data_IF_440198602461
#
_entry.id   IF_440198602461
#
_cell.length_a   1.000
_cell.length_b   1.000
_cell.length_c   1.000
_cell.angle_alpha   90.00
_cell.angle_beta   90.00
_cell.angle_gamma   90.00
#
_symmetry.space_group_name_H-M   'P 1'
#
loop_
_entity.id
_entity.type
_entity.pdbx_description
1 polymer ?
#
# COMPACT_ATOMS: atom_id res chain seq x y z
N UNK A 1 -8.65 -40.68 -3.88
CA UNK A 1 -7.72 -40.17 -5.42
C UNK A 1 -8.68 -39.84 -6.05
N UNK A 2 -9.04 -38.74 -6.57
CA UNK A 2 -9.23 -37.74 -8.22
C UNK A 2 -8.62 -38.86 -9.39
N UNK A 3 -8.87 -40.14 -9.49
CA UNK A 3 -8.64 -41.15 -11.08
C UNK A 3 -8.63 -39.85 -11.76
N UNK A 4 -9.80 -39.14 -12.16
CA UNK A 4 -9.82 -38.14 -13.39
C UNK A 4 -9.56 -36.58 -12.72
N UNK A 5 -8.31 -36.16 -13.39
CA UNK A 5 -8.45 -34.49 -12.71
C UNK A 5 -8.85 -33.81 -13.63
N UNK A 6 -10.16 -33.68 -14.53
CA UNK A 6 -11.02 -33.01 -15.20
C UNK A 6 -11.71 -32.28 -14.11
N UNK A 7 -11.44 -30.78 -14.74
CA UNK A 7 -12.42 -29.59 -14.33
C UNK A 7 -13.37 -29.71 -13.67
N UNK A 8 -13.94 -30.55 -14.98
CA UNK A 8 -15.76 -30.46 -15.01
C UNK A 8 -15.68 -31.78 -13.65
N UNK A 9 -15.22 -32.86 -13.69
CA UNK A 9 -15.26 -34.14 -12.49
C UNK A 9 -15.20 -33.41 -11.34
N UNK A 10 -14.01 -32.81 -11.18
CA UNK A 10 -13.36 -31.98 -9.64
C UNK A 10 -14.69 -31.24 -9.53
N UNK A 11 -15.14 -30.47 -10.11
CA UNK A 11 -16.35 -29.21 -9.98
C UNK A 11 -17.70 -29.85 -9.38
N UNK A 12 -17.67 -30.82 -10.23
CA UNK A 12 -19.01 -31.45 -9.61
C UNK A 12 -19.37 -32.25 -8.33
N UNK A 13 -17.86 -32.83 -7.88
CA UNK A 13 -17.70 -33.29 -6.62
C UNK A 13 -17.35 -32.57 -5.44
N UNK A 14 -16.94 -31.13 -5.58
CA UNK A 14 -16.89 -30.19 -4.84
C UNK A 14 -18.03 -29.32 -4.57
N UNK A 15 -18.75 -28.77 -5.29
CA UNK A 15 -20.06 -28.43 -5.22
C UNK A 15 -21.18 -28.53 -4.36
N UNK A 16 -21.38 -29.46 -3.99
CA UNK A 16 -22.56 -30.05 -3.18
C UNK A 16 -21.57 -30.19 -1.53
N UNK A 17 -19.98 -30.58 -1.27
CA UNK A 17 -19.47 -30.13 -0.29
C UNK A 17 -19.31 -28.88 -0.21
N UNK A 18 -19.06 -28.15 -1.20
CA UNK A 18 -19.06 -26.32 -0.36
C UNK A 18 -20.00 -25.71 -0.66
N UNK A 19 -21.54 -26.25 -0.91
CA UNK A 19 -23.04 -25.84 -0.98
C UNK A 19 -23.05 -25.97 0.87
N UNK A 20 -22.74 -27.21 1.20
CA UNK A 20 -23.27 -27.82 2.56
C UNK A 20 -22.20 -27.62 3.50
N UNK A 21 -20.94 -27.10 3.46
CA UNK A 21 -20.01 -26.71 4.30
C UNK A 21 -20.50 -25.66 5.17
N UNK A 22 -20.70 -26.39 6.58
CA UNK A 22 -20.84 -25.25 7.60
C UNK A 22 -19.93 -24.07 7.74
N UNK A 23 -20.63 -22.98 8.25
CA UNK A 23 -19.56 -21.69 8.36
C UNK A 23 -18.91 -21.99 9.85
N UNK A 24 -17.88 -22.23 9.61
CA UNK A 24 -16.93 -21.97 10.93
C UNK A 24 -17.69 -20.82 11.57
N UNK A 25 -17.36 -20.92 13.41
CA UNK A 25 -18.01 -20.01 13.60
C UNK A 25 -16.81 -18.54 13.29
N UNK A 26 -17.35 -17.38 13.28
CA UNK A 26 -16.40 -16.31 13.16
C UNK A 26 -15.45 -16.06 14.48
N UNK A 27 -14.31 -15.51 15.22
CA UNK A 27 -13.72 -15.73 15.89
C UNK A 27 -14.10 -14.16 16.48
N UNK A 28 -13.71 -13.93 17.77
CA UNK A 28 -14.56 -12.51 18.42
C UNK A 28 -13.22 -11.81 17.97
N UNK A 29 -13.90 -10.50 17.06
CA UNK A 29 -12.82 -9.50 16.70
C UNK A 29 -11.56 -8.99 17.83
N UNK A 30 -10.47 -9.12 17.51
CA UNK A 30 -9.76 -8.70 18.68
C UNK A 30 -10.12 -6.83 18.29
N UNK A 31 -10.08 -6.38 19.62
CA UNK A 31 -10.43 -5.37 19.58
C UNK A 31 -8.73 -4.20 19.57
N UNK A 32 -7.67 -5.17 20.13
CA UNK A 32 -6.37 -4.50 19.64
C UNK A 32 -5.61 -4.29 18.32
N UNK A 33 -6.80 -4.52 17.22
CA UNK A 33 -6.36 -3.95 15.64
C UNK A 33 -6.91 -2.85 15.12
N UNK A 34 -6.21 -2.09 14.78
CA UNK A 34 -6.64 -1.18 13.78
C UNK A 34 -5.77 -1.07 12.56
N UNK A 35 -6.73 -0.33 11.53
CA UNK A 35 -6.38 -0.23 9.92
C UNK A 35 -5.72 0.79 10.02
N UNK A 36 -4.62 0.23 9.39
CA UNK A 36 -3.50 1.47 8.82
C UNK A 36 -4.04 2.63 7.87
N UNK A 37 -3.76 3.28 8.50
CA UNK A 37 -4.19 4.69 6.80
C UNK A 37 -3.02 5.33 6.90
N UNK A 38 -3.44 6.40 5.69
CA UNK A 38 -2.20 6.98 5.39
C UNK A 38 -2.82 8.52 4.64
N UNK A 39 -2.10 9.51 4.85
CA UNK A 39 -2.60 10.88 4.31
C UNK A 39 -1.71 11.79 3.84
N UNK A 40 -1.62 12.02 2.48
CA UNK A 40 -0.74 12.50 1.94
C UNK A 40 -0.97 14.48 1.64
N UNK A 41 -0.09 14.85 2.47
CA UNK A 41 -0.20 16.34 2.63
C UNK A 41 0.20 17.04 1.78
N UNK A 42 1.96 16.60 0.51
CA UNK A 42 2.10 16.54 -0.69
C UNK A 42 2.92 16.02 -1.09
N UNK A 43 2.50 16.20 -2.51
CA UNK A 43 2.41 17.07 -3.08
C UNK A 43 0.57 17.62 -3.04
N UNK A 44 0.25 18.74 -3.31
CA UNK A 44 -1.62 19.33 -3.12
C UNK A 44 -2.04 19.20 -4.07
N UNK A 45 -3.26 18.53 -4.64
CA UNK A 45 -4.44 18.16 -5.35
C UNK A 45 -4.79 19.60 -5.48
N UNK A 46 -4.34 20.63 -4.96
CA UNK A 46 -5.40 22.21 -4.79
C UNK A 46 -4.45 23.00 -5.42
N UNK A 47 -2.70 22.73 -5.98
CA UNK A 47 -2.55 23.51 -6.60
C UNK A 47 -2.75 23.27 -8.12
N UNK A 48 -3.10 23.96 -9.12
CA UNK A 48 -3.00 23.79 -10.54
C UNK A 48 -2.00 24.38 -11.61
N UNK A 49 -0.78 24.42 -10.46
CA UNK A 49 0.60 24.34 -11.17
C UNK A 49 1.43 22.72 -11.36
N UNK A 50 1.03 23.14 -12.35
CA UNK A 50 2.25 22.39 -13.36
C UNK A 50 3.24 22.42 -13.14
N UNK A 51 3.83 21.14 -12.66
CA UNK A 51 5.49 21.56 -12.47
C UNK A 51 5.95 21.41 -13.90
N UNK A 52 6.83 21.87 -14.09
CA UNK A 52 7.69 21.86 -15.72
C UNK A 52 8.97 20.95 -15.41
N UNK A 53 9.45 19.90 -16.04
CA UNK A 53 10.73 19.79 -15.82
C UNK A 53 10.86 18.88 -17.72
N UNK A 54 12.51 19.26 -17.79
CA UNK A 54 13.48 18.83 -19.15
C UNK A 54 13.28 17.19 -19.04
N UNK A 55 12.66 17.02 -20.12
CA UNK A 55 12.98 15.31 -20.53
C UNK A 55 13.85 15.03 -21.07
N UNK A 56 14.50 13.65 -20.23
CA UNK A 56 15.67 13.40 -20.28
C UNK A 56 16.65 13.36 -18.39
N UNK A 57 16.43 14.44 -17.67
CA UNK A 57 16.32 14.57 -16.42
C UNK A 57 15.63 14.65 -15.46
N UNK A 58 16.06 14.39 -14.08
CA UNK A 58 15.30 13.96 -13.23
C UNK A 58 14.79 15.07 -12.17
N UNK A 59 13.34 15.43 -11.84
CA UNK A 59 13.01 16.01 -10.86
C UNK A 59 12.71 15.99 -9.72
N UNK A 60 12.52 16.76 -8.77
CA UNK A 60 12.83 15.96 -7.58
C UNK A 60 11.59 16.69 -7.37
N UNK A 61 10.42 15.92 -6.89
CA UNK A 61 9.03 16.53 -6.15
C UNK A 61 9.06 15.96 -4.61
N UNK A 62 8.73 16.77 -3.91
CA UNK A 62 8.10 17.08 -2.15
C UNK A 62 7.32 15.93 -1.69
N UNK A 63 7.64 14.95 -1.16
CA UNK A 63 6.18 13.98 -0.86
C UNK A 63 6.29 13.82 0.65
N UNK A 64 5.50 14.59 1.06
CA UNK A 64 5.19 14.67 2.75
C UNK A 64 3.39 13.76 2.94
N UNK A 65 3.54 12.52 3.83
CA UNK A 65 2.30 12.33 4.00
C UNK A 65 2.73 11.89 5.89
N UNK A 66 1.44 11.29 6.69
CA UNK A 66 1.10 10.74 7.50
C UNK A 66 0.70 9.77 7.59
N UNK A 67 1.09 8.78 8.17
CA UNK A 67 0.69 7.33 8.43
C UNK A 67 0.61 7.09 9.95
N UNK A 68 -0.39 6.28 10.08
CA UNK A 68 -1.18 5.44 11.48
C UNK A 68 -1.52 4.45 11.55
N UNK A 69 -0.83 3.90 12.85
CA UNK A 69 -1.14 2.34 12.95
C UNK A 69 -0.83 1.63 12.09
N UNK A 70 0.57 1.75 11.36
CA UNK A 70 1.62 0.94 10.95
C UNK A 70 2.06 -0.04 12.06
N UNK A 71 1.95 -1.28 11.53
CA UNK A 71 2.71 -2.92 12.28
C UNK A 71 4.07 -2.55 12.18
N UNK A 72 4.77 -2.50 10.89
CA UNK A 72 5.70 -2.65 10.34
C UNK A 72 6.35 -1.20 8.73
N UNK A 73 7.10 -0.45 9.68
CA UNK A 73 7.19 0.60 8.67
C UNK A 73 7.83 0.64 7.39
N UNK A 74 8.81 -0.32 7.64
CA UNK A 74 9.54 -1.09 6.43
C UNK A 74 9.49 -1.47 4.85
N UNK A 75 7.83 -1.84 5.38
CA UNK A 75 6.67 -2.57 4.29
C UNK A 75 6.14 -1.36 3.73
N UNK A 76 6.58 -0.24 3.64
CA UNK A 76 5.79 0.97 3.18
C UNK A 76 6.40 0.95 2.02
N UNK A 77 5.69 1.67 0.89
CA UNK A 77 6.40 1.66 -0.57
C UNK A 77 5.45 3.50 -0.89
N UNK A 78 6.19 3.56 -2.20
CA UNK A 78 5.74 4.71 -3.11
C UNK A 78 5.90 4.59 -4.48
N UNK A 79 4.44 4.15 -4.99
CA UNK A 79 4.04 3.91 -6.21
C UNK A 79 3.91 5.23 -7.10
N UNK A 80 4.87 5.12 -8.60
CA UNK A 80 4.55 6.57 -8.84
C UNK A 80 3.88 5.78 -10.55
N UNK A 81 2.54 5.84 -10.84
CA UNK A 81 2.40 5.84 -12.74
C UNK A 81 2.23 6.75 -12.96
N UNK A 82 3.42 6.55 -13.93
CA UNK A 82 3.21 7.62 -15.34
C UNK A 82 2.31 7.44 -16.61
N UNK A 83 2.08 8.32 -17.09
CA UNK A 83 1.33 8.20 -18.36
C UNK A 83 1.46 7.25 -19.33
N UNK A 84 2.53 6.65 -19.36
CA UNK A 84 3.06 5.33 -20.37
C UNK A 84 2.42 4.41 -19.85
N UNK A 85 1.40 4.37 -18.82
CA UNK A 85 1.53 3.00 -17.99
C UNK A 85 2.74 2.39 -17.80
N UNK A 86 3.84 2.92 -17.40
CA UNK A 86 4.85 2.46 -16.31
C UNK A 86 4.71 2.85 -15.07
N UNK A 87 5.21 1.73 -13.91
CA UNK A 87 4.96 1.94 -12.76
C UNK A 87 6.01 1.70 -12.18
N UNK A 88 6.69 2.57 -11.37
CA UNK A 88 7.99 2.58 -10.87
C UNK A 88 7.37 2.58 -9.08
N UNK A 89 8.06 1.45 -8.39
CA UNK A 89 7.51 1.14 -6.47
C UNK A 89 9.09 1.37 -6.02
N UNK A 90 9.39 2.32 -5.29
CA UNK A 90 10.47 2.50 -4.25
C UNK A 90 10.17 2.46 -2.73
N UNK A 91 11.03 2.18 -2.39
CA UNK A 91 10.85 2.03 -0.99
C UNK A 91 11.63 3.00 -0.68
N UNK A 92 11.16 3.82 0.48
CA UNK A 92 11.51 5.27 1.53
C UNK A 92 12.58 4.98 2.11
N UNK A 93 13.34 5.82 2.13
CA UNK A 93 14.51 5.99 3.20
C UNK A 93 14.40 6.08 4.84
N UNK A 94 14.74 5.35 5.57
CA UNK A 94 14.18 4.32 6.91
C UNK A 94 14.56 5.81 7.58
N UNK A 95 15.57 6.83 7.29
CA UNK A 95 16.10 8.18 7.91
C UNK A 95 14.73 9.63 7.47
N UNK A 96 13.80 9.02 6.31
CA UNK A 96 12.62 9.58 6.41
C UNK A 96 11.48 9.74 6.84
N UNK A 97 11.51 8.43 7.48
CA UNK A 97 10.58 7.69 8.69
C UNK A 97 10.63 8.72 9.84
N UNK A 98 9.99 9.62 10.05
CA UNK A 98 9.73 10.60 11.31
C UNK A 98 8.60 9.95 12.50
N UNK A 99 8.98 9.72 13.89
CA UNK A 99 7.83 9.21 14.51
C UNK A 99 6.95 10.50 14.87
N UNK A 100 5.76 10.30 14.49
CA UNK A 100 4.78 11.09 15.14
C UNK A 100 4.38 11.31 16.29
N UNK A 101 5.19 12.18 17.08
CA UNK A 101 4.45 12.74 18.85
C UNK A 101 2.92 12.97 18.58
N UNK A 102 1.94 12.17 18.31
CA UNK A 102 0.90 12.52 18.69
C UNK A 102 0.51 12.43 20.27
N UNK A 103 0.09 13.59 20.94
CA UNK A 103 0.08 14.26 22.33
C UNK A 103 -0.30 12.95 22.96
N UNK A 104 0.70 12.25 23.90
CA UNK A 104 0.82 11.43 25.03
C UNK A 104 -0.66 10.88 25.91
N UNK A 105 -1.65 11.72 25.55
CA UNK A 105 -2.94 11.55 26.28
C UNK A 105 -3.84 10.62 26.33
N UNK A 106 -3.68 10.05 24.53
CA UNK A 106 -4.40 9.23 24.23
C UNK A 106 -3.77 7.36 24.60
N UNK A 107 -4.41 6.67 25.07
CA UNK A 107 -4.68 5.39 25.09
C UNK A 107 -4.64 4.75 23.76
N UNK A 108 -4.95 5.22 22.80
CA UNK A 108 -5.01 4.59 21.72
C UNK A 108 -3.61 4.87 20.91
N UNK A 109 -2.54 5.37 21.28
CA UNK A 109 -1.36 5.08 20.62
C UNK A 109 -0.15 4.06 20.90
N UNK A 110 -1.07 3.13 21.67
CA UNK A 110 -0.24 1.95 21.64
C UNK A 110 -0.09 0.80 20.58
N UNK A 111 -1.09 0.51 19.54
CA UNK A 111 -1.53 -0.62 18.50
C UNK A 111 -0.58 0.46 17.42
N UNK A 112 0.31 -0.16 17.08
CA UNK A 112 1.31 0.32 15.62
C UNK A 112 2.18 1.48 16.03
N UNK A 113 2.85 2.12 14.94
CA UNK A 113 3.68 3.22 14.60
C UNK A 113 2.72 4.36 14.14
N UNK A 114 2.60 5.31 14.49
CA UNK A 114 2.57 7.03 14.15
C UNK A 114 3.27 7.41 13.61
N UNK A 115 3.65 7.76 11.94
CA UNK A 115 5.06 8.07 11.24
C UNK A 115 4.41 9.31 10.06
N UNK A 116 5.02 10.01 10.31
CA UNK A 116 5.45 11.15 9.14
C UNK A 116 6.61 10.88 8.02
N UNK A 117 6.44 10.96 7.06
CA UNK A 117 7.42 10.42 5.69
C UNK A 117 7.65 11.41 5.18
N UNK A 118 8.55 12.20 5.38
CA UNK A 118 9.36 13.28 4.90
C UNK A 118 10.13 12.90 3.71
N UNK A 119 9.99 13.02 2.30
CA UNK A 119 10.91 12.67 1.52
C UNK A 119 10.78 12.81 -0.16
N UNK A 120 11.51 13.04 -1.14
CA UNK A 120 11.07 13.57 -2.09
C UNK A 120 11.23 11.93 -3.19
N UNK A 121 10.25 12.36 -3.89
CA UNK A 121 10.03 11.43 -5.01
C UNK A 121 10.92 11.89 -6.32
N UNK A 122 12.11 11.31 -7.17
CA UNK A 122 12.37 11.48 -8.07
C UNK A 122 11.74 10.94 -9.15
N UNK A 123 11.50 11.93 -10.01
CA UNK A 123 10.44 11.59 -11.43
C UNK A 123 11.52 11.52 -12.61
N UNK A 124 11.28 10.51 -13.63
CA UNK A 124 12.27 10.82 -14.56
C UNK A 124 11.12 10.33 -15.70
N UNK A 125 11.10 10.99 -17.15
CA UNK A 125 10.35 11.04 -18.52
C UNK A 125 11.04 11.16 -19.77
N UNK A 126 10.62 10.19 -20.54
CA UNK A 126 11.26 10.76 -21.81
C UNK A 126 10.46 11.76 -22.52
N UNK A 127 10.40 12.51 -23.62
CA UNK A 127 9.74 13.69 -24.10
C UNK A 127 8.51 13.07 -23.97
N UNK A 128 7.30 13.53 -23.24
CA UNK A 128 5.67 13.55 -23.38
C UNK A 128 5.18 14.50 -24.53
N UNK A 129 4.36 14.72 -25.62
CA UNK A 129 4.01 15.49 -26.20
C UNK A 129 3.19 16.33 -25.55
N UNK A 130 2.71 16.22 -24.64
CA UNK A 130 1.79 16.84 -23.59
C UNK A 130 1.90 16.94 -22.56
N UNK A 131 1.07 17.85 -21.40
CA UNK A 131 1.00 17.46 -19.73
C UNK A 131 0.22 16.72 -20.07
N UNK A 132 0.90 15.90 -19.08
CA UNK A 132 0.78 14.79 -18.26
C UNK A 132 0.12 14.48 -17.00
N UNK A 133 -0.65 14.08 -16.39
CA UNK A 133 -0.81 13.33 -14.95
C UNK A 133 0.32 12.35 -14.57
N UNK A 134 1.34 12.56 -13.52
CA UNK A 134 1.83 11.22 -12.53
C UNK A 134 1.40 11.18 -11.48
N UNK A 135 0.78 10.09 -11.21
CA UNK A 135 0.10 10.05 -9.93
C UNK A 135 0.93 9.31 -8.81
N UNK A 136 1.37 9.86 -7.72
CA UNK A 136 2.19 9.16 -6.96
C UNK A 136 1.20 8.21 -5.41
N UNK A 137 1.31 7.63 -5.34
CA UNK A 137 0.85 6.70 -4.28
C UNK A 137 1.49 5.97 -3.04
N UNK A 138 1.03 5.92 -1.67
CA UNK A 138 1.30 5.40 -1.02
C UNK A 138 0.69 3.83 -0.97
N UNK A 139 1.90 2.78 -1.14
CA UNK A 139 1.10 1.01 -0.95
C UNK A 139 1.82 0.63 0.50
N UNK A 140 1.40 -0.64 0.93
CA UNK A 140 1.80 -1.29 1.83
C UNK A 140 2.38 -3.00 0.77
N UNK A 141 3.55 -2.83 1.00
CA UNK A 141 4.02 -4.55 0.69
C UNK A 141 3.93 -5.56 1.91
N UNK A 142 3.22 -6.52 1.25
CA UNK A 142 2.52 -7.82 2.12
C UNK A 142 3.76 -8.66 1.48
N UNK A 143 4.35 -9.34 2.38
CA UNK A 143 5.47 -10.40 2.09
C UNK A 143 4.65 -11.69 1.44
N UNK A 144 4.97 -12.31 0.91
CA UNK A 144 4.63 -13.83 0.61
C UNK A 144 4.67 -14.58 1.98
N UNK A 145 5.29 -14.44 2.76
CA UNK A 145 5.12 -15.06 4.17
C UNK A 145 4.04 -14.96 4.90
N UNK A 146 3.70 -13.89 4.60
CA UNK A 146 2.41 -13.60 5.30
C UNK A 146 0.90 -13.66 4.45
N UNK A 147 1.13 -14.36 3.25
CA UNK A 147 -0.02 -14.75 2.35
C UNK A 147 0.05 -16.21 3.02
N UNK A 148 -1.12 -16.77 3.53
CA UNK A 148 -2.02 -17.91 3.89
C UNK A 148 -0.64 -18.49 4.97
N UNK A 149 -0.53 -18.10 6.39
CA UNK A 149 0.04 -18.59 7.40
C UNK A 149 -1.71 -18.97 8.08
N UNK A 150 -2.38 -20.25 7.53
CA UNK A 150 -3.03 -20.84 8.24
C UNK A 150 -2.65 -21.40 9.38
N UNK A 151 -2.71 -20.46 10.82
CA UNK A 151 -2.58 -21.39 11.97
C UNK A 151 -3.17 -22.77 11.97
N UNK A 152 -2.18 -23.13 11.65
CA UNK A 152 -2.64 -25.41 12.02
C UNK A 152 -3.41 -25.30 13.66
#
# INVERSE_FOLDING_TARGET
LLEEPKPGTVSRILIPILSEAKLGRIPRPNIDIRMSSAVILEPSNQTDTSLKFTAGLIMSVPFEAELKYLIDPSRIRLKIKYPDQKTQVILPRPAHLKPLYFDATDKESQVGHNIRLLTSVLVSHQVWSEACNVEINIALAIPEADIGKRKT
#
